data_IF_808843763241
#
_entry.id   IF_808843763241
#
_cell.length_a   1.000
_cell.length_b   1.000
_cell.length_c   1.000
_cell.angle_alpha   90.00
_cell.angle_beta   90.00
_cell.angle_gamma   90.00
#
_symmetry.space_group_name_H-M   'P 1'
#
loop_
_entity.id
_entity.type
_entity.pdbx_description
1 polymer ?
#
# COMPACT_ATOMS: atom_id res chain seq x y z
N UNK A 1 -63.92 -41.34 13.53
CA UNK A 1 -64.03 -40.07 12.50
C UNK A 1 -64.56 -38.64 13.47
N UNK A 2 -63.25 -38.10 12.85
CA UNK A 2 -63.56 -36.40 12.74
C UNK A 2 -62.25 -36.05 13.03
N UNK A 3 -61.90 -35.53 11.62
CA UNK A 3 -60.47 -35.22 11.47
C UNK A 3 -60.39 -33.76 11.91
N UNK A 4 -59.80 -32.75 11.79
CA UNK A 4 -59.25 -31.97 12.85
C UNK A 4 -57.95 -30.80 11.32
N UNK A 5 -58.53 -29.64 10.87
CA UNK A 5 -58.06 -28.95 9.99
C UNK A 5 -56.40 -28.24 10.43
N UNK A 6 -55.57 -28.87 9.94
CA UNK A 6 -54.53 -27.68 10.40
C UNK A 6 -54.99 -26.21 10.10
N UNK A 7 -54.68 -25.31 10.85
CA UNK A 7 -54.85 -23.70 10.33
C UNK A 7 -53.25 -23.28 10.43
N UNK A 8 -52.69 -23.60 8.87
CA UNK A 8 -51.64 -23.25 8.74
C UNK A 8 -51.82 -21.22 8.70
N UNK A 9 -51.03 -20.49 9.50
CA UNK A 9 -51.20 -19.13 9.38
C UNK A 9 -50.32 -18.51 8.63
N UNK A 10 -49.76 -17.90 8.17
CA UNK A 10 -48.87 -17.19 7.42
C UNK A 10 -47.91 -16.51 8.40
N UNK A 11 -47.02 -15.87 8.06
CA UNK A 11 -46.48 -15.11 8.92
C UNK A 11 -47.12 -13.71 9.12
N UNK A 12 -47.58 -13.46 9.86
CA UNK A 12 -48.66 -11.96 10.09
C UNK A 12 -47.35 -11.10 10.35
N UNK A 13 -47.24 -10.13 9.09
CA UNK A 13 -46.44 -8.76 9.01
C UNK A 13 -47.22 -7.92 10.19
N UNK A 14 -46.66 -7.84 11.58
CA UNK A 14 -47.10 -7.21 12.84
C UNK A 14 -46.32 -5.55 12.38
N UNK A 15 -47.23 -4.71 11.77
CA UNK A 15 -46.85 -3.40 11.64
C UNK A 15 -45.97 -2.78 13.64
N UNK A 16 -44.84 -2.22 13.25
CA UNK A 16 -43.77 -1.94 14.21
C UNK A 16 -45.18 -0.51 15.06
N UNK A 17 -45.05 -1.76 16.13
CA UNK A 17 -45.66 -0.28 17.56
C UNK A 17 -44.99 0.92 17.34
N UNK A 18 -46.08 2.11 17.13
CA UNK A 18 -45.25 3.56 17.37
C UNK A 18 -43.73 3.46 18.50
N UNK A 19 -44.47 3.21 19.74
CA UNK A 19 -43.32 2.88 20.72
C UNK A 19 -41.87 2.12 20.06
N UNK A 20 -42.28 0.96 19.18
CA UNK A 20 -40.94 0.26 18.72
C UNK A 20 -40.37 1.62 17.36
N UNK A 21 -40.97 1.68 16.80
CA UNK A 21 -40.41 2.75 15.45
C UNK A 21 -39.78 4.19 16.38
N UNK A 22 -40.19 4.73 17.20
CA UNK A 22 -39.64 5.91 18.43
C UNK A 22 -38.31 5.47 18.51
N UNK A 23 -37.92 3.80 19.45
CA UNK A 23 -36.82 3.45 19.71
C UNK A 23 -35.94 3.15 18.75
N UNK A 24 -36.14 2.54 17.62
CA UNK A 24 -35.44 1.90 16.23
C UNK A 24 -35.23 3.76 15.65
N UNK A 25 -35.47 4.63 15.84
CA UNK A 25 -34.90 6.33 14.98
C UNK A 25 -34.56 6.33 16.22
N UNK A 26 -34.47 6.63 17.60
CA UNK A 26 -33.28 6.51 18.73
C UNK A 26 -32.19 6.02 18.67
N UNK A 27 -32.09 4.78 18.28
CA UNK A 27 -30.55 3.81 18.40
C UNK A 27 -30.17 3.99 16.68
N UNK A 28 -30.90 4.62 15.87
CA UNK A 28 -30.12 5.12 15.16
C UNK A 28 -29.42 6.31 14.76
N UNK A 29 -30.25 7.22 15.66
CA UNK A 29 -29.76 8.64 15.67
C UNK A 29 -28.11 8.10 17.51
N UNK A 30 -28.51 7.33 17.54
CA UNK A 30 -27.26 6.89 19.01
C UNK A 30 -26.03 6.88 18.15
N UNK A 31 -26.19 6.20 17.06
CA UNK A 31 -25.41 5.17 16.15
C UNK A 31 -24.70 5.90 15.41
N UNK A 32 -25.36 7.19 14.75
CA UNK A 32 -24.78 8.32 13.71
C UNK A 32 -24.28 9.29 14.60
N UNK A 33 -24.49 9.68 15.92
CA UNK A 33 -23.92 10.14 16.99
C UNK A 33 -22.61 9.82 17.29
N UNK A 34 -22.41 8.69 17.35
CA UNK A 34 -21.06 7.90 17.88
C UNK A 34 -20.15 7.37 16.57
N UNK A 35 -20.64 8.17 15.17
CA UNK A 35 -20.11 7.89 14.27
C UNK A 35 -19.91 6.86 13.72
N UNK A 36 -20.96 5.64 13.84
CA UNK A 36 -20.74 4.24 13.64
C UNK A 36 -22.22 4.66 12.30
N UNK A 37 -21.71 5.00 11.18
CA UNK A 37 -22.41 5.20 10.18
C UNK A 37 -22.92 3.77 9.38
N UNK A 38 -22.17 2.95 8.95
CA UNK A 38 -22.30 1.70 8.29
C UNK A 38 -23.43 1.09 9.45
N UNK A 39 -23.32 0.64 10.61
CA UNK A 39 -23.76 0.64 11.73
C UNK A 39 -25.47 0.90 11.63
N UNK A 40 -25.41 2.50 11.51
CA UNK A 40 -26.96 3.17 11.35
C UNK A 40 -27.24 2.81 10.32
N UNK A 41 -26.84 2.66 9.20
CA UNK A 41 -27.06 2.57 7.68
C UNK A 41 -27.86 0.67 7.39
N UNK A 42 -27.13 0.19 7.90
CA UNK A 42 -27.48 -1.69 8.14
C UNK A 42 -28.25 -2.32 9.07
N UNK A 43 -28.27 -1.56 10.42
CA UNK A 43 -29.20 -1.46 11.66
C UNK A 43 -30.85 -2.21 11.16
N UNK A 44 -31.33 -1.99 9.81
CA UNK A 44 -32.84 -2.32 9.44
C UNK A 44 -32.59 -4.19 9.16
N UNK A 45 -31.35 -3.83 8.31
CA UNK A 45 -31.14 -5.50 7.72
C UNK A 45 -30.90 -6.68 8.85
N UNK A 46 -29.95 -6.11 9.41
CA UNK A 46 -29.50 -6.80 11.29
C UNK A 46 -30.37 -7.45 11.51
N UNK A 47 -31.33 -6.05 11.99
CA UNK A 47 -32.51 -6.42 12.84
C UNK A 47 -33.61 -7.41 12.10
N UNK A 48 -33.75 -7.22 11.02
CA UNK A 48 -34.58 -8.46 10.01
C UNK A 48 -34.45 -9.48 9.86
N UNK A 49 -33.03 -9.91 9.85
CA UNK A 49 -32.28 -10.71 9.82
C UNK A 49 -32.54 -11.55 11.13
N UNK A 50 -31.91 -10.95 12.20
CA UNK A 50 -32.19 -11.22 13.49
C UNK A 50 -33.46 -11.76 14.32
N UNK A 51 -34.39 -11.24 13.42
CA UNK A 51 -35.65 -11.80 13.79
C UNK A 51 -36.33 -13.18 13.33
N UNK A 52 -35.47 -13.07 11.47
CA UNK A 52 -36.11 -14.62 10.86
C UNK A 52 -34.91 -15.81 11.42
N UNK A 53 -33.77 -15.49 11.48
CA UNK A 53 -33.01 -16.28 12.33
C UNK A 53 -33.27 -17.04 13.69
N UNK A 54 -33.97 -15.96 14.32
CA UNK A 54 -33.61 -16.22 16.20
C UNK A 54 -32.48 -16.07 16.54
N UNK A 55 -31.74 -14.88 16.04
CA UNK A 55 -30.56 -14.17 16.65
C UNK A 55 -30.55 -14.24 18.14
N UNK A 56 -29.68 -14.20 18.76
CA UNK A 56 -29.73 -13.65 20.27
C UNK A 56 -29.18 -12.31 20.22
N UNK A 57 -29.76 -11.35 21.09
CA UNK A 57 -29.10 -10.16 21.29
C UNK A 57 -27.67 -9.91 21.00
N UNK A 58 -27.32 -10.50 21.40
CA UNK A 58 -25.64 -10.87 21.92
C UNK A 58 -25.50 -10.88 20.46
N UNK A 59 -26.01 -12.16 19.70
CA UNK A 59 -25.28 -11.90 17.98
C UNK A 59 -25.58 -11.48 17.00
N UNK A 60 -27.17 -10.53 17.57
CA UNK A 60 -27.25 -9.29 16.50
C UNK A 60 -26.41 -7.83 16.76
N UNK A 61 -25.57 -7.97 17.67
CA UNK A 61 -24.90 -6.75 18.19
C UNK A 61 -23.51 -6.89 17.53
N UNK A 62 -22.98 -8.00 17.65
CA UNK A 62 -21.60 -8.77 17.21
C UNK A 62 -21.49 -8.55 15.62
N UNK A 63 -22.72 -8.85 15.11
CA UNK A 63 -22.67 -8.78 13.57
C UNK A 63 -22.65 -7.03 13.78
N UNK A 64 -23.95 -6.79 13.56
CA UNK A 64 -23.94 -4.98 13.59
C UNK A 64 -22.71 -4.19 13.73
N UNK A 65 -22.27 -4.70 14.84
CA UNK A 65 -20.66 -3.81 14.87
C UNK A 65 -19.52 -4.23 14.44
N UNK A 66 -19.03 -5.51 13.50
CA UNK A 66 -18.53 -5.98 12.74
C UNK A 66 -18.75 -5.46 11.46
N UNK A 67 -19.51 -5.74 11.05
CA UNK A 67 -20.11 -4.43 9.44
C UNK A 67 -19.42 -3.23 10.00
N UNK A 68 -19.52 -2.55 10.83
CA UNK A 68 -18.64 -0.98 11.16
C UNK A 68 -17.25 -1.30 11.01
N UNK A 69 -16.78 -2.05 12.30
CA UNK A 69 -15.28 -2.21 11.90
C UNK A 69 -14.49 -2.71 11.00
N UNK A 70 -15.39 -3.59 10.01
CA UNK A 70 -14.85 -3.86 8.36
C UNK A 70 -15.42 -2.60 7.62
N UNK A 71 -16.26 -1.97 7.86
CA UNK A 71 -16.00 -0.65 6.79
C UNK A 71 -15.06 0.58 7.51
N UNK A 72 -15.09 0.68 8.38
CA UNK A 72 -13.92 1.78 8.94
C UNK A 72 -12.55 1.49 9.02
N UNK A 73 -11.95 -0.18 8.93
CA UNK A 73 -10.89 -0.22 8.31
C UNK A 73 -10.70 -0.47 6.70
N UNK A 74 -11.90 -0.51 6.50
CA UNK A 74 -11.60 -0.46 4.53
C UNK A 74 -11.46 1.04 4.33
N UNK A 75 -12.25 1.70 4.98
CA UNK A 75 -11.87 3.53 4.89
C UNK A 75 -10.59 3.71 5.23
N UNK A 76 -10.02 2.96 6.39
CA UNK A 76 -8.57 3.93 6.96
C UNK A 76 -7.30 3.13 5.82
N UNK A 77 -7.58 1.90 5.05
CA UNK A 77 -6.45 1.88 4.30
C UNK A 77 -7.25 1.96 2.94
N UNK A 78 -8.18 2.42 2.63
CA UNK A 78 -8.13 3.67 0.80
C UNK A 78 -7.37 4.76 2.02
N UNK A 79 -7.75 5.51 2.69
CA UNK A 79 -7.06 6.82 3.45
C UNK A 79 -5.12 6.01 3.55
N UNK A 80 -4.76 5.31 4.04
CA UNK A 80 -3.63 4.70 3.73
C UNK A 80 -2.86 4.60 2.23
N UNK A 81 -3.63 3.94 1.58
CA UNK A 81 -2.96 3.75 -0.23
C UNK A 81 -3.16 5.03 -0.80
N UNK A 82 -3.99 5.96 -0.82
CA UNK A 82 -4.01 7.09 -0.76
C UNK A 82 -3.15 8.12 -0.79
N UNK A 83 -2.79 8.19 0.91
CA UNK A 83 -1.74 9.10 1.02
C UNK A 83 0.03 8.12 0.59
N UNK A 84 -0.21 7.07 0.16
CA UNK A 84 0.87 6.29 0.23
C UNK A 84 2.20 6.71 -1.58
N UNK A 85 0.51 7.16 -2.62
CA UNK A 85 1.15 8.09 -3.90
C UNK A 85 1.77 6.57 -4.39
N UNK A 86 1.36 5.66 -4.39
CA UNK A 86 2.02 4.02 -5.34
C UNK A 86 1.53 4.32 -6.01
N UNK A 87 2.76 4.15 -7.50
CA UNK A 87 2.50 4.50 -8.72
C UNK A 87 2.01 3.28 -9.41
N UNK A 88 2.05 2.32 -9.27
CA UNK A 88 1.02 1.05 -9.76
C UNK A 88 0.25 0.58 -8.52
N UNK A 89 -0.57 -0.63 -8.99
CA UNK A 89 -1.25 -1.51 -8.06
C UNK A 89 -0.20 -3.18 -7.74
N UNK A 90 1.07 -2.91 -8.19
CA UNK A 90 2.01 -4.29 -7.75
C UNK A 90 1.71 -4.53 -6.21
N UNK A 91 1.95 -6.04 -6.47
CA UNK A 91 1.72 -6.70 -5.02
C UNK A 91 3.34 -7.54 -4.58
N UNK A 92 3.30 -8.06 -3.72
CA UNK A 92 4.58 -9.11 -3.57
C UNK A 92 4.28 -10.34 -4.50
N UNK A 93 2.82 -10.72 -4.02
CA UNK A 93 2.20 -12.13 -4.98
C UNK A 93 2.32 -12.27 -6.19
N UNK A 94 2.51 -10.55 -7.00
CA UNK A 94 2.76 -10.78 -8.22
C UNK A 94 3.86 -10.62 -8.68
N UNK A 95 5.13 -10.89 -7.96
CA UNK A 95 6.09 -10.84 -8.63
C UNK A 95 6.41 -12.06 -9.03
N UNK A 96 7.16 -12.19 -10.21
CA UNK A 96 7.98 -13.02 -10.76
C UNK A 96 8.99 -13.33 -10.67
N UNK A 97 9.41 -14.38 -9.49
CA UNK A 97 10.63 -15.19 -9.00
C UNK A 97 11.28 -15.94 -9.76
N UNK A 98 10.88 -16.15 -10.63
CA UNK A 98 11.47 -17.21 -12.05
C UNK A 98 12.13 -16.05 -13.09
N UNK A 99 11.78 -14.97 -12.53
CA UNK A 99 11.94 -14.13 -13.81
C UNK A 99 13.54 -13.37 -13.11
N UNK A 100 13.78 -13.04 -11.14
CA UNK A 100 14.44 -12.94 -10.79
C UNK A 100 15.42 -13.26 -10.56
N UNK A 101 16.67 -13.93 -10.92
CA UNK A 101 17.79 -14.68 -11.03
C UNK A 101 18.26 -14.27 -9.78
N UNK A 102 18.43 -15.76 -8.15
CA UNK A 102 19.33 -15.54 -7.41
C UNK A 102 18.73 -14.10 -6.39
N UNK A 103 17.25 -13.55 -6.14
CA UNK A 103 16.50 -13.30 -5.80
C UNK A 103 16.18 -14.11 -4.38
N UNK A 104 16.79 -13.66 -3.08
CA UNK A 104 15.58 -15.02 -2.23
C UNK A 104 14.08 -14.32 -1.83
N UNK A 105 13.54 -15.79 -2.23
CA UNK A 105 11.88 -15.19 -2.20
C UNK A 105 11.61 -15.54 -0.69
N UNK A 106 12.40 -16.30 0.71
CA UNK A 106 11.92 -16.14 1.54
C UNK A 106 12.14 -15.21 2.47
N UNK A 107 13.22 -14.03 2.06
CA UNK A 107 13.62 -13.03 2.36
C UNK A 107 12.72 -12.19 2.03
N UNK A 108 12.40 -11.72 0.66
CA UNK A 108 11.15 -11.10 0.51
C UNK A 108 10.00 -11.12 1.18
N UNK A 109 9.40 -12.47 1.58
CA UNK A 109 8.19 -13.10 2.02
C UNK A 109 8.43 -12.43 3.18
N UNK A 110 9.52 -12.51 4.13
CA UNK A 110 9.89 -12.15 5.97
C UNK A 110 9.73 -10.37 5.70
N UNK A 111 10.25 -9.53 4.80
CA UNK A 111 9.62 -8.44 4.43
C UNK A 111 8.88 -8.01 4.42
N UNK A 112 7.67 -9.03 3.54
CA UNK A 112 6.34 -8.55 3.24
C UNK A 112 6.01 -8.83 4.78
N UNK A 113 6.17 -9.19 5.69
CA UNK A 113 5.27 -9.31 7.17
C UNK A 113 5.73 -7.70 7.86
N UNK A 114 6.72 -6.94 7.60
CA UNK A 114 6.69 -5.80 8.00
C UNK A 114 7.50 -5.57 9.47
N UNK A 115 8.01 -7.03 9.86
CA UNK A 115 8.50 -6.55 11.05
C UNK A 115 9.90 -5.57 10.83
N UNK A 116 10.51 -6.05 10.11
CA UNK A 116 11.35 -4.91 9.58
C UNK A 116 10.96 -3.37 10.06
N UNK A 117 10.07 -2.90 9.90
CA UNK A 117 9.69 -1.68 10.28
C UNK A 117 10.08 -1.00 12.16
N UNK A 118 9.63 -2.39 12.80
CA UNK A 118 9.36 -1.91 14.15
C UNK A 118 11.04 -1.95 14.34
N UNK A 119 12.04 -2.32 14.18
CA UNK A 119 13.38 -2.57 14.56
C UNK A 119 13.60 -0.64 13.33
N UNK A 120 13.00 0.10 12.29
CA UNK A 120 13.60 0.96 11.61
C UNK A 120 15.11 0.70 10.81
N UNK A 121 14.55 -0.87 9.95
CA UNK A 121 15.74 -1.35 9.27
C UNK A 121 15.52 -0.46 7.85
N UNK A 122 16.10 -0.46 7.48
CA UNK A 122 16.25 -0.07 5.92
C UNK A 122 16.44 -1.28 5.00
N UNK A 123 15.52 -1.00 3.77
CA UNK A 123 16.30 -2.25 2.55
C UNK A 123 16.45 -1.46 1.35
N UNK A 124 17.46 -2.06 0.61
CA UNK A 124 18.21 -1.58 -0.51
C UNK A 124 18.31 -2.14 -1.55
N UNK A 125 17.16 -2.09 -2.90
CA UNK A 125 17.33 -2.95 -4.11
C UNK A 125 18.25 -2.12 -4.78
N UNK A 126 19.12 -3.45 -5.28
CA UNK A 126 20.40 -2.64 -5.92
C UNK A 126 20.39 -4.09 -7.71
N UNK A 127 20.17 -2.97 -8.38
CA UNK A 127 20.41 -3.58 -9.63
C UNK A 127 20.15 -3.03 -10.82
N UNK A 128 20.46 -3.64 -12.11
CA UNK A 128 20.18 -2.90 -13.32
C UNK A 128 18.97 -2.83 -13.83
N UNK A 129 18.38 -1.57 -14.79
CA UNK A 129 17.28 -1.15 -14.94
C UNK A 129 16.50 -2.58 -15.65
N UNK A 130 15.04 -2.95 -14.95
CA UNK A 130 13.84 -3.84 -15.76
C UNK A 130 13.78 -5.13 -14.87
N UNK A 131 15.24 -4.91 -13.75
CA UNK A 131 14.89 -6.35 -12.86
C UNK A 131 13.95 -6.64 -11.86
N UNK A 132 12.71 -5.52 -11.65
CA UNK A 132 11.66 -5.40 -10.84
C UNK A 132 12.09 -4.97 -9.31
N UNK A 133 13.27 -4.20 -9.30
CA UNK A 133 13.17 -3.17 -7.83
C UNK A 133 11.83 -2.59 -7.76
N UNK A 134 11.79 -1.64 -8.44
CA UNK A 134 10.37 -0.66 -8.35
C UNK A 134 9.46 -1.84 -7.87
N UNK A 135 8.89 -2.77 -8.40
CA UNK A 135 7.90 -3.64 -8.25
C UNK A 135 8.45 -4.05 -6.72
N UNK A 136 9.01 -4.67 -6.15
CA UNK A 136 9.77 -4.96 -4.63
C UNK A 136 9.21 -3.88 -4.07
N UNK A 137 9.84 -2.74 -4.06
CA UNK A 137 9.97 -1.36 -3.82
C UNK A 137 8.23 -0.77 -3.25
N UNK A 138 7.53 -1.17 -4.53
CA UNK A 138 5.79 -0.74 -4.27
C UNK A 138 5.44 -1.94 -3.48
N UNK A 139 5.34 -2.91 -4.04
CA UNK A 139 5.16 -4.45 -2.64
C UNK A 139 5.18 -4.44 -1.79
N UNK A 140 6.45 -3.80 -1.12
CA UNK A 140 6.90 -3.56 0.39
C UNK A 140 5.77 -2.16 0.98
N UNK A 141 5.71 -1.36 0.00
CA UNK A 141 5.36 -0.30 0.61
C UNK A 141 3.49 -0.16 0.46
N UNK A 142 2.79 -1.15 -0.55
CA UNK A 142 1.74 -1.46 0.14
C UNK A 142 1.14 -2.95 0.74
N UNK A 143 2.51 -3.36 1.00
CA UNK A 143 2.31 -4.61 2.23
C UNK A 143 2.23 -4.23 3.91
N UNK A 144 2.80 -2.66 3.99
CA UNK A 144 3.16 -1.90 5.09
C UNK A 144 1.77 -1.05 5.32
N UNK A 145 1.34 -0.83 4.02
CA UNK A 145 -0.08 0.15 4.22
C UNK A 145 -0.90 -0.78 4.77
N UNK A 146 -1.24 -1.87 3.91
CA UNK A 146 -2.54 -2.80 4.34
C UNK A 146 -1.92 -3.45 5.94
N UNK A 147 -0.82 -3.56 6.37
CA UNK A 147 -0.46 -3.87 7.64
C UNK A 147 -0.38 -2.77 9.04
N UNK A 148 -0.85 -1.36 8.48
CA UNK A 148 -1.80 -0.76 8.87
C UNK A 148 -0.66 0.86 9.05
N UNK A 149 0.39 0.97 8.73
CA UNK A 149 1.84 1.74 8.81
C UNK A 149 1.45 2.76 7.84
N UNK A 150 1.74 4.28 8.31
CA UNK A 150 1.58 5.40 6.82
C UNK A 150 2.82 5.11 5.96
N UNK A 151 2.47 5.08 5.17
CA UNK A 151 3.77 5.11 3.73
C UNK A 151 3.59 5.27 2.83
N UNK A 152 5.15 6.44 2.08
CA UNK A 152 4.85 7.43 1.36
C UNK A 152 6.07 6.77 0.49
N UNK A 153 5.43 6.88 -0.84
CA UNK A 153 6.13 6.32 -2.04
C UNK A 153 6.67 8.04 -2.93
N UNK A 154 8.15 7.95 -3.08
CA UNK A 154 8.35 8.99 -4.09
C UNK A 154 9.37 8.61 -4.80
N UNK A 155 9.68 8.99 -6.03
CA UNK A 155 11.23 9.40 -6.84
C UNK A 155 12.35 9.74 -5.87
N UNK A 156 13.21 9.80 -6.38
CA UNK A 156 14.93 10.46 -6.28
C UNK A 156 14.32 12.10 -6.10
N UNK A 157 14.00 11.65 -7.41
CA UNK A 157 14.04 13.17 -8.90
C UNK A 157 12.58 13.88 -7.93
N UNK A 158 12.11 13.74 -7.40
CA UNK A 158 10.58 14.28 -6.81
C UNK A 158 10.93 14.87 -5.91
N UNK A 159 11.30 14.05 -4.94
CA UNK A 159 11.71 14.75 -3.41
C UNK A 159 13.18 15.52 -3.66
N UNK A 160 14.02 15.27 -4.39
CA UNK A 160 14.68 16.67 -4.59
C UNK A 160 14.14 17.45 -5.17
N UNK A 161 13.36 17.87 -6.52
CA UNK A 161 12.54 18.35 -6.96
C UNK A 161 11.23 20.02 -5.59
N UNK A 162 10.52 18.66 -4.73
CA UNK A 162 9.70 19.55 -3.50
C UNK A 162 10.71 19.68 -2.57
N UNK A 163 11.97 19.93 -2.44
CA UNK A 163 12.90 20.22 -1.46
C UNK A 163 13.57 21.51 -1.51
N UNK A 164 13.71 21.09 -2.78
CA UNK A 164 14.57 23.16 -3.58
C UNK A 164 13.51 24.10 -3.45
N UNK A 165 11.98 23.37 -4.05
CA UNK A 165 10.64 24.64 -4.18
C UNK A 165 10.51 25.04 -2.41
N UNK A 166 10.76 24.29 -1.56
CA UNK A 166 10.35 24.16 -0.24
C UNK A 166 11.56 24.95 0.03
N UNK A 167 12.70 24.91 -0.17
CA UNK A 167 13.80 26.17 0.16
C UNK A 167 13.21 27.99 -0.17
N UNK A 168 13.32 27.63 -1.32
CA UNK A 168 12.75 28.73 -2.07
C UNK A 168 11.29 29.25 -1.53
N UNK A 169 10.53 28.77 -0.80
CA UNK A 169 9.02 28.93 -0.59
C UNK A 169 9.04 29.24 1.05
N UNK A 170 10.54 28.78 1.41
CA UNK A 170 10.60 29.46 2.94
C UNK A 170 9.90 28.22 3.52
N UNK A 171 9.38 26.97 3.05
CA UNK A 171 8.50 25.74 3.80
C UNK A 171 9.32 24.28 3.67
N UNK A 172 10.85 25.05 4.25
CA UNK A 172 11.83 23.51 3.81
C UNK A 172 11.45 22.93 5.84
N UNK A 173 11.12 23.67 6.80
CA UNK A 173 10.84 22.87 8.03
C UNK A 173 9.38 22.11 7.93
N UNK A 174 8.51 22.25 7.30
CA UNK A 174 6.88 21.84 7.02
C UNK A 174 7.35 20.38 5.97
N UNK A 175 8.23 20.38 4.81
CA UNK A 175 8.65 19.58 4.03
C UNK A 175 9.58 18.58 4.41
N UNK A 176 10.54 18.82 5.36
CA UNK A 176 11.21 17.72 6.45
C UNK A 176 10.51 17.14 7.10
N UNK A 177 9.18 17.67 8.14
CA UNK A 177 8.41 16.65 8.57
C UNK A 177 7.44 15.81 7.81
N UNK A 178 7.02 16.38 7.04
CA UNK A 178 6.64 15.46 6.01
C UNK A 178 7.00 14.22 5.42
N UNK A 179 8.17 14.32 5.21
CA UNK A 179 8.92 13.39 4.75
C UNK A 179 9.23 12.51 6.26
N UNK A 180 9.80 12.79 6.71
CA UNK A 180 10.12 12.38 8.58
C UNK A 180 8.66 11.71 9.39
N UNK A 181 7.68 11.86 8.65
CA UNK A 181 6.54 11.76 9.62
C UNK A 181 5.75 10.36 9.16
N UNK A 182 5.78 9.70 7.40
CA UNK A 182 5.57 8.02 7.21
C UNK A 182 6.74 7.19 8.31
N UNK A 183 6.09 6.14 8.30
CA UNK A 183 6.75 4.73 8.96
C UNK A 183 7.69 4.13 8.42
N UNK A 184 7.18 4.36 6.79
CA UNK A 184 8.10 3.96 5.92
C UNK A 184 8.09 4.60 4.58
N UNK A 185 9.28 5.48 4.28
CA UNK A 185 9.47 6.29 2.97
C UNK A 185 9.78 5.22 1.88
N UNK A 186 9.34 4.89 0.83
CA UNK A 186 10.14 4.70 -0.34
C UNK A 186 10.64 5.66 -1.17
N UNK A 187 11.77 5.34 -1.34
CA UNK A 187 12.25 6.52 -2.58
C UNK A 187 13.08 5.19 -3.98
N UNK A 188 12.48 5.32 -5.10
CA UNK A 188 12.96 5.18 -6.61
C UNK A 188 13.74 5.81 -7.02
N UNK A 189 14.51 5.27 -7.88
CA UNK A 189 15.74 5.78 -8.96
C UNK A 189 16.63 6.58 -8.33
N UNK A 190 16.95 6.51 -7.14
CA UNK A 190 18.22 6.68 -6.52
C UNK A 190 19.40 6.99 -8.18
N UNK A 191 20.23 7.75 -8.74
CA UNK A 191 21.02 7.32 -9.34
C UNK A 191 21.06 7.33 -10.52
N UNK A 192 19.62 7.64 -11.32
CA UNK A 192 19.31 7.30 -12.85
C UNK A 192 19.56 8.59 -13.09
N UNK A 193 19.95 9.64 -12.63
CA UNK A 193 20.53 11.11 -12.94
C UNK A 193 21.16 11.50 -11.84
N UNK A 194 22.44 12.27 -12.19
CA UNK A 194 22.93 12.97 -10.90
C UNK A 194 22.61 13.95 -10.61
N UNK A 195 22.06 14.01 -8.93
CA UNK A 195 21.36 15.04 -8.00
C UNK A 195 22.69 16.23 -8.20
N UNK A 196 21.26 17.38 -8.14
CA UNK A 196 21.79 18.37 -7.93
C UNK A 196 22.37 18.75 -6.44
N UNK A 197 23.96 19.47 -6.09
CA UNK A 197 24.40 19.75 -4.54
C UNK A 197 22.91 19.91 -3.38
N UNK A 198 21.97 20.96 -3.93
CA UNK A 198 20.55 21.20 -2.96
C UNK A 198 20.08 19.79 -2.86
N UNK A 199 19.93 19.24 -3.63
CA UNK A 199 18.79 17.76 -4.01
C UNK A 199 20.04 16.64 -2.89
N UNK A 200 21.26 16.45 -3.29
CA UNK A 200 21.86 15.40 -2.58
C UNK A 200 21.59 15.93 -1.02
N UNK A 201 21.89 17.57 -0.28
CA UNK A 201 22.02 18.05 0.79
C UNK A 201 20.63 17.66 1.20
N UNK A 202 19.25 17.60 0.56
CA UNK A 202 18.10 17.79 1.10
C UNK A 202 17.74 16.09 1.33
N UNK A 203 18.26 15.01 0.69
CA UNK A 203 18.19 13.52 0.60
C UNK A 203 18.94 13.14 1.97
N UNK A 204 19.90 13.86 2.27
CA UNK A 204 21.02 13.87 3.44
C UNK A 204 20.30 13.90 4.46
N UNK A 205 19.45 15.22 4.27
CA UNK A 205 18.62 15.30 5.93
C UNK A 205 17.64 14.63 6.14
N UNK A 206 17.02 14.33 5.06
CA UNK A 206 15.64 13.25 4.95
C UNK A 206 16.26 12.61 5.52
N UNK A 207 17.12 11.46 4.93
CA UNK A 207 18.12 10.26 5.35
C UNK A 207 18.54 10.50 7.06
N UNK A 208 18.87 11.54 7.11
CA UNK A 208 19.52 11.71 8.91
C UNK A 208 18.24 11.85 9.88
N UNK A 209 17.16 12.60 9.41
CA UNK A 209 16.34 12.69 10.41
C UNK A 209 15.20 11.33 10.83
N UNK A 210 15.74 10.26 9.92
CA UNK A 210 14.86 8.87 9.73
C UNK A 210 15.80 8.30 10.25
N UNK A 211 16.73 8.12 10.70
CA UNK A 211 17.80 7.62 11.24
C UNK A 211 17.59 7.04 12.23
N UNK A 212 17.56 5.56 12.67
CA UNK A 212 17.35 4.71 13.64
C UNK A 212 15.61 4.81 14.17
N UNK A 213 15.07 5.96 13.66
CA UNK A 213 13.65 6.42 13.92
C UNK A 213 12.91 5.80 12.88
N UNK A 214 12.72 5.77 11.65
CA UNK A 214 11.67 4.80 10.72
C UNK A 214 12.21 4.64 9.61
N UNK A 215 11.59 3.51 8.37
CA UNK A 215 12.49 2.98 7.88
C UNK A 215 12.82 3.41 6.52
N UNK A 216 13.28 3.19 5.16
CA UNK A 216 13.64 3.22 4.12
C UNK A 216 13.80 2.19 3.23
N UNK A 217 12.54 2.32 2.18
CA UNK A 217 12.94 1.19 1.23
C UNK A 217 13.88 2.10 -0.21
N UNK A 218 15.05 1.91 -0.35
CA UNK A 218 16.08 2.44 -1.29
C UNK A 218 15.66 1.83 -2.83
N UNK A 219 16.06 1.97 -3.85
CA UNK A 219 15.81 1.24 -5.16
C UNK A 219 17.05 2.19 -5.59
N UNK A 220 17.87 1.61 -6.81
CA UNK A 220 19.21 2.35 -7.32
C UNK A 220 19.50 1.46 -8.09
N UNK A 221 20.16 1.79 -9.57
CA UNK A 221 20.86 1.28 -10.31
C UNK A 221 22.19 1.09 -10.26
N UNK A 222 23.00 1.52 -9.42
CA UNK A 222 24.33 1.83 -9.40
C UNK A 222 24.76 1.01 -7.68
N UNK A 223 26.12 0.72 -7.91
CA UNK A 223 26.31 0.21 -6.37
C UNK A 223 27.22 0.92 -5.19
N UNK A 224 27.02 0.54 -4.68
CA UNK A 224 26.90 1.55 -3.44
C UNK A 224 28.30 2.64 -3.29
N UNK A 225 29.40 1.96 -3.96
CA UNK A 225 30.90 2.69 -4.60
C UNK A 225 30.41 3.70 -5.31
N UNK A 226 29.71 3.81 -6.24
CA UNK A 226 29.15 4.86 -7.13
C UNK A 226 28.04 5.86 -6.85
N UNK A 227 27.93 5.92 -5.29
CA UNK A 227 27.17 7.16 -4.59
C UNK A 227 27.80 8.72 -4.57
N UNK A 228 28.85 8.47 -4.70
CA UNK A 228 29.99 9.82 -4.88
C UNK A 228 29.66 10.79 -6.24
N UNK A 229 29.67 9.76 -6.61
CA UNK A 229 29.20 10.64 -8.66
C UNK A 229 27.82 11.08 -8.28
N UNK A 230 27.00 9.84 -7.85
CA UNK A 230 25.21 10.44 -7.82
C UNK A 230 25.17 11.70 -7.06
N UNK A 231 25.75 12.07 -5.98
CA UNK A 231 25.65 12.65 -5.01
C UNK A 231 26.41 14.67 -5.16
N UNK A 232 27.55 14.00 -5.97
CA UNK A 232 28.12 15.05 -6.54
C UNK A 232 29.34 15.56 -5.26
N UNK A 233 29.23 14.55 -4.08
CA UNK A 233 30.43 15.23 -2.90
C UNK A 233 30.16 13.86 -2.44
N UNK A 234 31.47 13.21 -2.26
CA UNK A 234 32.03 11.81 -1.53
C UNK A 234 31.77 12.06 -0.19
N UNK A 235 31.76 12.93 0.70
CA UNK A 235 31.81 13.10 1.93
C UNK A 235 30.14 12.92 2.03
N UNK A 236 29.26 13.98 1.61
CA UNK A 236 27.91 13.85 1.65
C UNK A 236 27.54 11.51 1.87
N UNK A 237 28.18 11.56 0.69
CA UNK A 237 27.45 10.28 -0.02
C UNK A 237 28.24 9.45 0.91
N UNK A 238 29.45 9.34 1.53
CA UNK A 238 29.76 8.45 2.92
C UNK A 238 28.74 8.30 3.93
N UNK A 239 28.48 9.80 4.58
CA UNK A 239 27.91 10.10 6.08
C UNK A 239 26.55 9.43 5.74
N UNK A 240 25.84 9.82 4.65
CA UNK A 240 24.56 9.02 3.74
C UNK A 240 24.41 7.45 3.83
N UNK A 241 25.07 6.62 3.63
CA UNK A 241 25.47 5.23 3.25
C UNK A 241 26.23 4.75 4.56
N UNK A 242 26.53 5.49 5.67
CA UNK A 242 26.73 4.94 6.93
C UNK A 242 25.50 5.15 7.65
N UNK A 243 24.70 5.84 7.55
CA UNK A 243 22.86 6.13 8.20
C UNK A 243 22.17 4.85 7.47
N UNK A 244 22.13 5.26 6.05
CA UNK A 244 21.61 3.77 4.94
C UNK A 244 21.54 2.53 5.82
N UNK A 245 23.09 2.12 5.82
CA UNK A 245 23.92 0.80 5.98
C UNK A 245 23.93 0.37 7.29
N UNK A 246 23.99 0.90 8.65
CA UNK A 246 24.03 0.67 9.82
C UNK A 246 22.95 -0.09 9.95
N UNK A 247 21.58 -0.22 9.55
CA UNK A 247 20.78 -0.92 9.69
C UNK A 247 19.89 -0.99 8.55
N UNK A 248 20.42 -2.23 7.53
CA UNK A 248 19.67 -2.34 6.55
C UNK A 248 19.91 -3.83 5.72
N UNK A 249 18.91 -4.32 4.87
CA UNK A 249 18.62 -5.04 4.59
C UNK A 249 19.22 -5.29 3.11
N UNK A 250 20.18 -5.51 2.32
CA UNK A 250 20.25 -4.72 0.79
C UNK A 250 20.66 -6.05 0.03
N UNK A 251 19.43 -5.96 -1.01
CA UNK A 251 19.35 -6.94 -2.24
C UNK A 251 19.85 -6.66 -3.13
N UNK A 252 20.63 -7.45 -3.62
CA UNK A 252 21.05 -7.22 -5.54
C UNK A 252 20.34 -8.26 -6.49
N UNK A 253 19.27 -7.56 -7.15
CA UNK A 253 18.89 -8.04 -8.41
C UNK A 253 19.55 -8.38 -9.52
N UNK A 254 19.57 -9.38 -9.97
CA UNK A 254 19.95 -9.84 -11.13
C UNK A 254 19.00 -10.46 -11.97
N UNK A 255 19.71 -10.23 -13.32
CA UNK A 255 18.76 -10.79 -14.44
C UNK A 255 18.38 -10.03 -15.53
N UNK A 256 17.84 -10.29 -16.71
CA UNK A 256 17.06 -10.00 -18.04
C UNK A 256 16.08 -8.89 -17.13
N UNK A 257 16.14 -7.95 -18.09
CA UNK A 257 14.72 -7.16 -18.04
C UNK A 257 13.68 -7.34 -18.22
N UNK A 258 12.69 -7.75 -17.65
CA UNK A 258 11.38 -8.15 -17.56
C UNK A 258 10.60 -7.08 -18.55
N UNK A 259 11.01 -5.96 -18.57
CA UNK A 259 10.25 -4.85 -19.53
C UNK A 259 10.64 -4.88 -21.19
N UNK A 260 11.78 -5.68 -21.24
CA UNK A 260 12.32 -6.54 -22.64
C UNK A 260 11.38 -7.31 -22.99
N UNK A 261 11.70 -8.12 -22.29
CA UNK A 261 10.78 -9.48 -22.17
C UNK A 261 8.97 -9.46 -22.55
N UNK A 262 8.43 -8.80 -21.61
CA UNK A 262 7.36 -8.56 -21.97
C UNK A 262 7.14 -7.20 -23.63
N UNK A 263 7.89 -6.56 -23.69
CA UNK A 263 8.10 -6.36 -25.08
C UNK A 263 7.97 -6.93 -26.19
N UNK A 264 9.11 -7.88 -26.11
CA UNK A 264 9.34 -9.06 -27.32
C UNK A 264 8.25 -9.84 -27.49
N UNK A 265 7.60 -10.47 -26.08
CA UNK A 265 6.31 -11.46 -26.44
C UNK A 265 5.25 -10.45 -26.38
N UNK A 266 5.11 -9.53 -26.46
CA UNK A 266 3.71 -8.47 -27.08
C UNK A 266 4.23 -8.29 -28.46
N UNK A 267 5.03 -8.05 -29.08
CA UNK A 267 5.52 -8.00 -30.87
C UNK A 267 5.56 -9.60 -31.34
N UNK A 268 5.71 -10.86 -30.98
CA UNK A 268 5.84 -11.96 -31.17
C UNK A 268 4.00 -11.80 -31.38
N UNK A 269 3.45 -11.72 -30.25
CA UNK A 269 1.85 -11.57 -30.69
C UNK A 269 1.04 -10.55 -31.61
N UNK A 270 1.59 -9.82 -31.77
CA UNK A 270 0.95 -9.26 -32.74
C UNK A 270 1.24 -9.37 -34.01
N UNK A 271 2.78 -9.97 -34.25
CA UNK A 271 2.71 -10.71 -35.76
C UNK A 271 2.10 -11.72 -36.00
N UNK A 272 2.19 -12.70 -34.81
CA UNK A 272 0.83 -13.84 -35.33
C UNK A 272 -0.99 -13.63 -35.58
N UNK A 273 -0.66 -12.34 -35.29
CA UNK A 273 -2.06 -11.68 -35.49
C UNK A 273 -2.22 -11.63 -36.62
N UNK A 274 -0.91 -10.71 -37.16
CA UNK A 274 -0.79 -9.75 -38.52
C UNK A 274 -0.99 -11.06 -39.63
N UNK A 275 -0.48 -12.25 -39.29
CA UNK A 275 0.07 -13.01 -40.24
C UNK A 275 -1.13 -14.34 -40.14
N UNK A 276 -1.80 -14.32 -39.62
CA UNK A 276 -3.39 -15.35 -39.36
C UNK A 276 -4.61 -14.61 -40.55
N UNK A 277 -3.93 -13.16 -40.94
CA UNK A 277 -5.50 -12.67 -41.79
C UNK A 277 -5.35 -12.29 -42.96
N UNK A 278 -4.15 -12.97 -43.63
CA UNK A 278 -4.15 -13.21 -45.07
C UNK A 278 -4.82 -14.69 -45.89
N UNK A 279 -5.64 -14.74 -45.56
CA UNK A 279 -6.51 -16.15 -46.49
C UNK A 279 -6.67 -15.73 -48.10
N UNK A 280 -5.86 -16.30 -48.78
CA UNK A 280 -6.03 -15.69 -50.13
C UNK A 280 -7.41 -15.78 -50.92
N UNK A 281 -7.96 -14.58 -51.61
CA UNK A 281 -9.44 -14.73 -52.12
C UNK A 281 -8.88 -15.66 -53.65
N UNK A 282 -9.66 -16.92 -53.79
CA UNK A 282 -9.42 -17.38 -55.06
C UNK A 282 -11.23 -17.16 -55.44
#
# INVERSE_FOLDING_TARGET
MTTNPGTDNPPVDRPLTAAAATRYQQLRGHLAALRLHTAAEQLPAVLDQAASEGLSVTAALERLLALEVDATEARRLAGRLRFACLPTPASLEDFDFDAAAGLDRQLVAELGTCRYLESATNVILIGPPGVGKTHIAVGLARASAHAGYRTYFTTAADLAARCHRAAIEGRWATTMRFYAGPTLLAIDELGYLPLPAEAASALFQVVSQRYLKTSIVLTTNRGVGAWGEILGDTTVAAAMLDRLLHRSVVINLDGDSYRLRDHHARNEQLRRTTTGTRQPIH
#
